data_IF_000061507020
#
_entry.id   IF_000061507020
#
_cell.length_a   1.000
_cell.length_b   1.000
_cell.length_c   1.000
_cell.angle_alpha   90.00
_cell.angle_beta   90.00
_cell.angle_gamma   90.00
#
_symmetry.space_group_name_H-M   'P 1'
#
loop_
_entity.id
_entity.type
_entity.pdbx_description
1 polymer ?
#
# COMPACT_ATOMS: atom_id res chain seq x y z
N UNK A 1 -20.06 -26.35 5.66
CA UNK A 1 -21.01 -25.44 6.50
C UNK A 1 -19.84 -24.68 7.08
N UNK A 2 -19.59 -23.40 6.33
CA UNK A 2 -19.13 -21.99 7.23
C UNK A 2 -19.94 -21.88 8.14
N UNK A 3 -19.47 -21.57 9.59
CA UNK A 3 -20.25 -20.34 10.14
C UNK A 3 -20.21 -19.01 9.92
N UNK A 4 -21.31 -18.40 9.27
CA UNK A 4 -21.81 -16.91 9.02
C UNK A 4 -21.27 -16.21 10.72
N UNK A 5 -20.45 -15.52 10.64
CA UNK A 5 -20.22 -14.72 11.74
C UNK A 5 -21.38 -13.37 11.39
N UNK A 6 -22.45 -12.95 12.46
CA UNK A 6 -22.92 -11.74 12.15
C UNK A 6 -21.49 -10.82 12.63
N UNK A 7 -22.01 -9.93 11.39
CA UNK A 7 -21.70 -8.34 12.12
C UNK A 7 -19.93 -7.84 11.45
N UNK A 8 -20.33 -7.33 10.05
CA UNK A 8 -19.66 -5.91 9.74
C UNK A 8 -19.03 -7.10 8.00
N UNK A 9 -19.91 -6.66 6.72
CA UNK A 9 -19.91 -6.73 5.64
C UNK A 9 -18.41 -6.28 5.31
N UNK A 10 -18.06 -7.27 5.50
CA UNK A 10 -16.36 -7.12 4.87
C UNK A 10 -16.26 -6.16 3.70
N UNK A 11 -16.00 -5.04 3.14
CA UNK A 11 -15.57 -4.99 1.95
C UNK A 11 -14.24 -5.46 1.31
N UNK A 12 -14.32 -6.40 0.80
CA UNK A 12 -13.30 -6.58 -0.35
C UNK A 12 -13.08 -6.14 -1.50
N UNK A 13 -12.06 -5.27 -1.73
CA UNK A 13 -11.64 -4.81 -3.02
C UNK A 13 -10.58 -5.68 -3.89
N UNK A 14 -10.79 -5.32 -5.26
CA UNK A 14 -10.16 -5.73 -6.14
C UNK A 14 -8.98 -5.24 -6.94
N UNK A 15 -7.72 -5.95 -7.37
CA UNK A 15 -7.05 -5.17 -8.00
C UNK A 15 -6.48 -6.53 -8.88
N UNK A 16 -6.16 -5.91 -10.13
CA UNK A 16 -5.65 -6.62 -11.41
C UNK A 16 -3.72 -6.37 -11.50
N UNK A 17 -3.26 -7.44 -11.46
CA UNK A 17 -1.90 -7.62 -11.71
C UNK A 17 -1.23 -8.20 -13.01
N UNK A 18 -1.11 -7.28 -14.13
CA UNK A 18 -0.19 -8.16 -14.85
C UNK A 18 0.84 -7.99 -14.69
N UNK A 19 1.84 -9.41 -14.73
CA UNK A 19 3.50 -8.93 -14.36
C UNK A 19 4.14 -10.41 -15.64
N UNK A 20 3.56 -10.39 -16.73
CA UNK A 20 4.31 -12.18 -16.95
C UNK A 20 3.16 -13.03 -16.94
N UNK A 21 3.88 -14.32 -17.44
CA UNK A 21 3.00 -15.59 -17.19
C UNK A 21 1.87 -15.25 -15.67
N UNK A 22 1.38 -15.39 -16.15
CA UNK A 22 -0.38 -15.61 -15.10
C UNK A 22 0.01 -16.32 -13.78
N UNK A 23 0.61 -17.56 -13.84
CA UNK A 23 0.37 -18.70 -13.10
C UNK A 23 1.33 -18.56 -11.20
N UNK A 24 2.60 -17.99 -11.99
CA UNK A 24 3.47 -16.98 -11.21
C UNK A 24 3.41 -16.39 -10.15
N UNK A 25 2.37 -15.34 -11.05
CA UNK A 25 1.66 -14.19 -10.65
C UNK A 25 0.63 -14.79 -9.12
N UNK A 26 -0.38 -15.15 -9.55
CA UNK A 26 -1.40 -16.08 -9.00
C UNK A 26 -0.91 -16.95 -7.93
N UNK A 27 -0.18 -17.76 -8.03
CA UNK A 27 1.01 -18.57 -6.94
C UNK A 27 1.33 -17.43 -5.87
N UNK A 28 2.29 -16.75 -6.06
CA UNK A 28 2.46 -15.47 -5.47
C UNK A 28 1.31 -14.72 -4.54
N UNK A 29 0.69 -14.23 -4.83
CA UNK A 29 0.01 -13.46 -4.57
C UNK A 29 -1.08 -13.95 -3.66
N UNK A 30 -1.52 -15.50 -3.77
CA UNK A 30 -2.90 -16.14 -2.88
C UNK A 30 -1.65 -16.55 -1.68
N UNK A 31 -0.43 -16.34 -1.28
CA UNK A 31 0.33 -16.77 -0.62
C UNK A 31 0.18 -15.47 0.58
N UNK A 32 -0.32 -14.56 0.08
CA UNK A 32 -0.11 -13.05 0.81
C UNK A 32 -1.13 -13.06 1.83
N UNK A 33 -1.02 -13.02 3.42
CA UNK A 33 -2.16 -12.75 4.13
C UNK A 33 -2.89 -11.84 3.86
N UNK A 34 -4.65 -11.75 3.78
CA UNK A 34 -5.38 -10.97 3.47
C UNK A 34 -5.18 -11.28 1.96
N UNK A 35 -5.10 -11.47 1.13
CA UNK A 35 -5.96 -12.00 -0.16
C UNK A 35 -6.49 -12.88 -0.09
N UNK A 36 -7.62 -12.82 -0.08
CA UNK A 36 -8.94 -13.84 -0.21
C UNK A 36 -9.24 -14.95 -1.53
N UNK A 37 -8.98 -14.35 -2.95
CA UNK A 37 -8.99 -15.11 -3.73
C UNK A 37 -7.79 -14.34 -4.93
N UNK A 38 -7.48 -15.68 -5.67
CA UNK A 38 -7.07 -15.15 -7.41
C UNK A 38 -7.87 -15.80 -8.23
N UNK A 39 -7.50 -15.05 -9.39
CA UNK A 39 -8.57 -15.58 -10.91
C UNK A 39 -7.24 -14.88 -11.59
N UNK A 40 -6.96 -15.88 -12.31
CA UNK A 40 -6.33 -16.02 -13.96
C UNK A 40 -6.66 -15.47 -14.78
N UNK A 41 -6.60 -14.33 -15.99
CA UNK A 41 -7.60 -13.99 -17.12
C UNK A 41 -6.85 -13.20 -17.55
N UNK A 42 -7.86 -12.64 -18.69
CA UNK A 42 -7.18 -11.43 -19.01
C UNK A 42 -7.44 -10.16 -19.46
N UNK A 43 -6.84 -8.89 -19.40
CA UNK A 43 -6.99 -8.03 -19.14
C UNK A 43 -6.96 -6.86 -20.22
N UNK A 44 -7.89 -5.59 -19.98
CA UNK A 44 -7.60 -4.52 -21.27
C UNK A 44 -7.36 -4.20 -23.13
N UNK A 45 -8.19 -5.75 -23.04
CA UNK A 45 -7.85 -6.17 -24.55
C UNK A 45 -8.98 -5.63 -25.28
N UNK A 46 -9.25 -5.35 -26.70
CA UNK A 46 -10.18 -5.32 -27.61
C UNK A 46 -11.40 -6.22 -28.26
N UNK A 47 -11.39 -7.07 -27.64
CA UNK A 47 -12.21 -7.98 -27.96
C UNK A 47 -13.42 -9.01 -27.00
N UNK A 48 -14.08 -9.37 -26.82
CA UNK A 48 -15.11 -10.20 -26.04
C UNK A 48 -14.75 -11.42 -25.99
N UNK A 49 -14.52 -12.26 -24.53
CA UNK A 49 -14.22 -13.22 -24.63
C UNK A 49 -12.68 -14.42 -25.09
N UNK A 50 -12.04 -13.28 -25.06
CA UNK A 50 -10.52 -14.17 -25.74
C UNK A 50 -10.38 -15.58 -25.49
N UNK A 51 -10.19 -16.47 -26.15
CA UNK A 51 -9.24 -17.66 -26.00
C UNK A 51 -7.68 -17.42 -25.53
N UNK A 52 -7.54 -18.23 -25.03
CA UNK A 52 -5.63 -18.36 -24.72
C UNK A 52 -5.06 -18.35 -26.22
N UNK A 53 -5.41 -19.00 -27.19
CA UNK A 53 -4.70 -19.19 -27.64
C UNK A 53 -4.66 -17.61 -29.04
N UNK A 54 -6.01 -17.25 -29.00
CA UNK A 54 -6.26 -15.72 -29.40
C UNK A 54 -5.60 -14.66 -28.98
N UNK A 55 -5.28 -14.55 -27.30
CA UNK A 55 -4.45 -13.75 -26.76
C UNK A 55 -2.78 -14.11 -27.15
N UNK A 56 -2.25 -15.48 -27.05
CA UNK A 56 -0.76 -15.89 -27.27
C UNK A 56 -0.36 -15.43 -29.12
N UNK A 57 -1.89 -14.85 -29.80
CA UNK A 57 -1.49 -14.19 -31.43
C UNK A 57 -1.08 -12.85 -31.68
N UNK A 58 -0.73 -12.18 -30.27
CA UNK A 58 -0.50 -11.17 -30.22
C UNK A 58 -1.37 -10.00 -30.56
N UNK A 59 -2.68 -10.23 -31.24
CA UNK A 59 -3.72 -9.69 -31.83
C UNK A 59 -4.59 -9.22 -30.87
N UNK A 60 -4.77 -9.35 -29.99
CA UNK A 60 -5.76 -9.12 -28.90
C UNK A 60 -6.07 -7.88 -28.59
N UNK A 61 -4.82 -7.77 -27.93
CA UNK A 61 -4.33 -6.70 -27.10
C UNK A 61 -4.65 -6.72 -25.66
N UNK A 62 -5.11 -8.22 -25.26
CA UNK A 62 -4.95 -8.51 -23.57
C UNK A 62 -3.29 -8.62 -23.73
N UNK A 63 -3.19 -8.29 -22.03
CA UNK A 63 -2.41 -9.19 -20.99
C UNK A 63 -2.81 -10.04 -20.48
N UNK A 64 -2.17 -11.14 -19.71
CA UNK A 64 -1.99 -11.92 -18.94
C UNK A 64 -2.13 -11.02 -17.67
N UNK A 65 -3.17 -11.28 -16.94
CA UNK A 65 -3.66 -10.89 -15.64
C UNK A 65 -4.11 -11.87 -14.68
N UNK A 66 -3.98 -11.18 -13.47
CA UNK A 66 -4.19 -12.07 -11.58
C UNK A 66 -5.42 -11.16 -11.43
N UNK A 67 -6.47 -11.38 -11.27
CA UNK A 67 -7.26 -10.76 -10.36
C UNK A 67 -7.29 -11.05 -8.65
N UNK A 68 -6.74 -9.99 -7.97
CA UNK A 68 -6.42 -10.30 -6.50
C UNK A 68 -7.91 -9.78 -5.95
N UNK A 69 -8.60 -10.50 -5.09
CA UNK A 69 -8.95 -9.99 -4.29
C UNK A 69 -9.10 -10.12 -2.84
N UNK A 70 -8.79 -9.31 -1.54
CA UNK A 70 -8.19 -8.55 -1.14
C UNK A 70 -9.20 -7.71 -0.02
N UNK A 71 -8.72 -8.24 1.50
CA UNK A 71 -9.29 -7.67 2.66
C UNK A 71 -8.43 -6.13 3.00
N UNK A 72 -8.76 -5.06 2.53
CA UNK A 72 -8.03 -4.00 2.79
C UNK A 72 -7.66 -3.87 5.04
N UNK A 73 -8.79 -4.04 5.51
CA UNK A 73 -8.28 -4.05 6.50
C UNK A 73 -7.60 -5.08 7.20
N UNK A 74 -6.78 -6.34 6.48
CA UNK A 74 -5.79 -6.89 6.58
C UNK A 74 -4.28 -6.53 5.81
N UNK A 75 -4.47 -6.45 4.45
CA UNK A 75 -3.54 -6.10 3.51
C UNK A 75 -4.05 -5.32 3.06
N UNK A 76 -3.05 -4.14 3.64
CA UNK A 76 -3.01 -2.53 2.84
C UNK A 76 -2.58 -2.75 1.11
N UNK A 77 -3.26 -1.96 0.06
CA UNK A 77 -2.85 -1.78 -1.43
C UNK A 77 -1.29 -1.72 -1.19
N UNK A 78 -0.83 -0.51 -0.98
CA UNK A 78 0.36 -0.34 -1.19
C UNK A 78 1.47 -0.96 -0.64
N UNK A 79 0.84 -2.43 -0.01
CA UNK A 79 1.80 -3.69 0.23
C UNK A 79 1.40 -4.57 -0.86
N UNK A 80 0.35 -4.51 -1.59
CA UNK A 80 0.07 -5.65 -3.06
C UNK A 80 1.32 -5.23 -3.79
N UNK A 81 1.13 -3.54 -4.10
CA UNK A 81 1.73 -2.89 -5.23
C UNK A 81 3.27 -3.36 -4.90
N UNK A 82 3.99 -2.88 -3.88
CA UNK A 82 5.32 -3.12 -3.55
C UNK A 82 5.83 -4.81 -3.30
N UNK A 83 4.84 -5.82 -3.48
CA UNK A 83 5.03 -7.02 -4.01
C UNK A 83 5.23 -7.13 -5.03
N UNK A 84 4.21 -6.79 -6.07
CA UNK A 84 4.33 -7.01 -7.61
C UNK A 84 5.09 -5.97 -7.62
N UNK A 85 6.67 -5.20 -7.74
CA UNK A 85 7.47 -4.45 -8.12
C UNK A 85 8.25 -5.50 -7.75
N UNK A 86 8.33 -6.62 -6.84
CA UNK A 86 9.56 -7.42 -5.99
C UNK A 86 9.34 -8.58 -7.44
N UNK A 87 8.64 -9.03 -7.87
CA UNK A 87 8.29 -10.16 -8.53
C UNK A 87 8.32 -10.18 -10.06
N UNK A 88 8.70 -8.51 -10.34
CA UNK A 88 8.75 -8.02 -12.25
C UNK A 88 9.94 -7.61 -12.40
N UNK A 89 10.33 -7.14 -13.33
CA UNK A 89 11.21 -6.44 -13.94
C UNK A 89 10.41 -4.80 -14.46
N UNK A 90 10.60 -4.32 -13.78
CA UNK A 90 9.48 -2.74 -14.27
C UNK A 90 9.80 -2.22 -15.56
N UNK A 91 10.89 -2.33 -15.50
CA UNK A 91 11.34 -1.58 -16.76
C UNK A 91 11.58 -2.12 -17.91
N UNK A 92 11.12 -3.55 -17.83
CA UNK A 92 11.16 -4.50 -19.93
C UNK A 92 9.64 -4.10 -19.92
N UNK A 93 10.12 -4.10 -21.59
CA UNK A 93 8.82 -3.96 -22.50
C UNK A 93 8.28 -5.00 -23.03
N UNK A 94 7.10 -5.31 -22.54
CA UNK A 94 6.48 -6.60 -23.41
C UNK A 94 7.48 -7.86 -23.04
N UNK A 95 7.63 -8.02 -21.93
CA UNK A 95 9.17 -9.74 -21.57
C UNK A 95 9.14 -9.18 -20.24
N UNK A 96 8.84 -10.61 -19.56
CA UNK A 96 9.51 -11.16 -18.00
C UNK A 96 10.16 -12.52 -18.42
N UNK A 97 11.07 -12.23 -17.52
CA UNK A 97 11.78 -13.28 -17.50
C UNK A 97 12.21 -14.20 -19.33
N UNK A 98 11.55 -14.94 -19.63
CA UNK A 98 12.07 -15.81 -20.95
C UNK A 98 10.66 -16.02 -21.67
N UNK A 99 9.32 -14.83 -21.21
CA UNK A 99 8.02 -15.26 -21.62
C UNK A 99 8.09 -13.84 -22.59
N UNK A 100 7.97 -13.85 -23.81
CA UNK A 100 8.11 -12.67 -24.84
C UNK A 100 6.60 -12.57 -25.43
N UNK A 101 6.13 -11.31 -25.77
CA UNK A 101 4.81 -11.02 -26.02
C UNK A 101 4.19 -9.97 -25.44
N UNK A 102 3.11 -9.31 -26.02
CA UNK A 102 2.65 -8.03 -25.45
C UNK A 102 1.38 -8.49 -24.34
N UNK A 103 1.42 -10.08 -24.25
CA UNK A 103 0.44 -10.45 -24.04
C UNK A 103 1.25 -10.52 -22.06
N UNK A 104 2.64 -10.60 -22.16
CA UNK A 104 3.38 -11.02 -21.04
C UNK A 104 4.07 -9.42 -20.77
N UNK A 105 3.36 -8.07 -20.88
CA UNK A 105 3.55 -6.61 -20.17
C UNK A 105 3.49 -6.83 -19.07
N UNK A 106 3.61 -5.95 -18.67
CA UNK A 106 3.54 -5.27 -17.13
C UNK A 106 2.70 -4.11 -17.37
N UNK A 107 1.61 -4.27 -15.98
CA UNK A 107 0.32 -3.23 -15.47
C UNK A 107 -0.27 -3.53 -14.18
N UNK A 108 -0.97 -2.22 -14.22
CA UNK A 108 -1.76 -2.49 -12.69
C UNK A 108 -3.12 -1.82 -13.08
N UNK A 109 -3.99 -2.53 -13.10
CA UNK A 109 -5.33 -2.01 -13.33
C UNK A 109 -6.57 -2.10 -12.45
N UNK A 110 -7.05 -0.93 -12.27
CA UNK A 110 -7.81 -0.17 -11.01
C UNK A 110 -9.20 -0.43 -11.33
N UNK A 111 -10.17 -0.57 -10.41
CA UNK A 111 -11.38 -0.20 -10.54
C UNK A 111 -11.92 0.78 -9.84
N UNK A 112 -11.31 1.46 -9.11
CA UNK A 112 -11.21 2.98 -7.86
C UNK A 112 -10.79 3.79 -8.37
N UNK A 113 -11.48 5.02 -8.56
CA UNK A 113 -10.64 6.33 -8.30
C UNK A 113 -9.42 6.31 -7.08
N UNK A 114 -10.20 5.91 -6.06
CA UNK A 114 -9.00 5.99 -4.34
C UNK A 114 -8.01 5.24 -4.67
N UNK A 115 -8.04 3.96 -5.48
CA UNK A 115 -7.32 3.01 -5.69
C UNK A 115 -5.42 4.10 -6.32
N UNK A 116 -5.79 5.33 -7.47
CA UNK A 116 -4.39 5.56 -7.56
C UNK A 116 -3.77 6.50 -7.37
N UNK A 117 -3.92 7.21 -5.81
CA UNK A 117 -2.86 7.64 -4.87
C UNK A 117 -1.90 6.56 -4.40
N UNK A 118 -2.49 5.59 -4.12
CA UNK A 118 -1.92 4.44 -3.13
C UNK A 118 -0.82 3.60 -3.92
N UNK A 119 -0.98 4.27 -5.16
CA UNK A 119 -0.26 3.09 -6.34
C UNK A 119 0.89 4.13 -6.69
N UNK A 120 0.33 5.24 -7.37
CA UNK A 120 1.38 6.56 -7.79
C UNK A 120 2.57 6.66 -6.69
N UNK A 121 1.73 6.59 -5.14
CA UNK A 121 2.65 6.89 -4.53
C UNK A 121 4.01 5.57 -4.48
N UNK A 122 3.94 4.60 -4.49
CA UNK A 122 4.52 3.33 -4.43
C UNK A 122 5.64 3.55 -5.88
N UNK A 123 4.78 3.58 -6.99
CA UNK A 123 5.45 3.54 -8.08
C UNK A 123 6.48 4.59 -8.31
N UNK A 124 6.09 5.96 -7.78
CA UNK A 124 7.03 6.85 -7.36
C UNK A 124 8.08 6.50 -6.54
N UNK A 125 8.09 6.17 -5.51
CA UNK A 125 8.64 5.51 -4.74
C UNK A 125 10.10 4.28 -5.39
N UNK A 126 9.71 3.77 -6.20
CA UNK A 126 10.34 2.56 -6.86
C UNK A 126 11.01 3.19 -8.52
N UNK A 127 10.27 4.56 -8.88
CA UNK A 127 11.23 4.99 -10.33
C UNK A 127 12.39 5.40 -9.34
N UNK A 128 12.42 5.72 -8.34
CA UNK A 128 13.66 6.32 -7.71
C UNK A 128 15.27 5.60 -7.59
N UNK A 129 15.36 4.21 -7.77
CA UNK A 129 15.77 3.35 -8.16
C UNK A 129 16.25 2.68 -9.48
N UNK A 130 15.23 3.37 -9.86
CA UNK A 130 15.64 2.72 -11.74
C UNK A 130 16.08 4.14 -12.84
N UNK A 131 17.29 4.64 -13.26
CA UNK A 131 17.16 5.49 -14.28
C UNK A 131 16.57 5.53 -15.26
N UNK A 132 15.97 4.92 -15.76
CA UNK A 132 14.82 4.61 -17.32
C UNK A 132 13.65 4.63 -16.59
N UNK A 133 12.05 4.88 -17.64
CA UNK A 133 11.36 5.33 -16.83
C UNK A 133 10.63 3.77 -16.23
N UNK A 134 9.46 3.57 -15.38
CA UNK A 134 8.91 2.54 -15.93
C UNK A 134 8.32 1.80 -16.74
N UNK A 135 8.46 0.48 -17.20
CA UNK A 135 7.61 0.43 -18.48
C UNK A 135 5.79 -0.45 -17.83
N UNK A 136 5.71 0.08 -16.70
CA UNK A 136 4.50 -0.61 -16.02
C UNK A 136 3.37 -0.05 -16.15
N UNK A 137 2.13 -0.83 -17.15
CA UNK A 137 0.90 0.27 -17.49
C UNK A 137 0.26 0.83 -16.27
N UNK A 138 -0.30 1.55 -15.94
CA UNK A 138 -0.89 2.51 -14.68
C UNK A 138 -2.44 2.82 -14.94
N UNK A 139 -3.50 2.06 -15.26
CA UNK A 139 -4.92 2.50 -16.03
C UNK A 139 -5.66 1.79 -15.58
N UNK A 140 -7.12 2.38 -15.60
CA UNK A 140 -8.88 1.54 -15.39
C UNK A 140 -8.30 0.63 -15.81
N UNK A 141 -8.98 -0.26 -15.25
CA UNK A 141 -9.28 -1.76 -15.71
C UNK A 141 -10.80 -1.60 -16.54
N UNK A 142 -9.99 -1.51 -18.14
CA UNK A 142 -11.38 -1.38 -18.99
C UNK A 142 -12.50 -2.84 -18.94
N UNK A 143 -11.67 -4.55 -19.35
CA UNK A 143 -12.32 -5.22 -19.55
C UNK A 143 -11.56 -6.60 -18.61
N UNK A 144 -11.89 -7.40 -18.23
CA UNK A 144 -10.94 -8.40 -17.69
C UNK A 144 -12.09 -10.07 -17.84
N UNK A 145 -11.31 -10.83 -18.14
CA UNK A 145 -12.04 -12.23 -18.54
C UNK A 145 -11.46 -13.24 -18.51
N UNK A 146 -11.76 -14.21 -17.42
CA UNK A 146 -11.25 -15.56 -16.51
C UNK A 146 -10.67 -15.86 -17.50
N UNK A 147 -9.69 -16.30 -17.51
CA UNK A 147 -8.84 -17.57 -18.06
C UNK A 147 -9.48 -19.26 -18.17
N UNK A 148 -8.84 -20.04 -18.78
CA UNK A 148 -9.76 -21.33 -19.04
C UNK A 148 -9.24 -22.21 -17.54
N UNK A 149 -9.94 -22.83 -17.06
CA UNK A 149 -10.11 -23.71 -15.87
C UNK A 149 -8.77 -24.41 -15.67
N UNK A 150 -8.27 -24.59 -16.34
CA UNK A 150 -6.99 -25.35 -16.74
C UNK A 150 -5.67 -24.35 -16.45
N UNK A 151 -6.12 -23.06 -16.29
CA UNK A 151 -4.61 -22.13 -16.00
C UNK A 151 -5.16 -21.75 -14.63
N UNK A 152 -6.13 -22.20 -13.65
CA UNK A 152 -6.49 -21.22 -12.74
C UNK A 152 -5.77 -22.44 -11.72
N UNK A 153 -5.15 -21.89 -10.84
CA UNK A 153 -4.70 -22.47 -9.61
C UNK A 153 -3.09 -23.60 -10.19
N UNK A 154 -2.96 -23.15 -11.30
CA UNK A 154 -1.75 -23.89 -12.05
C UNK A 154 -1.12 -24.26 -11.19
N UNK A 155 0.49 -23.70 -10.63
CA UNK A 155 1.07 -24.76 -9.74
C UNK A 155 0.83 -24.92 -8.27
N UNK A 156 -0.51 -24.62 -7.89
CA UNK A 156 -0.46 -25.76 -7.21
C UNK A 156 -1.09 -26.75 -7.43
N UNK A 157 -1.31 -27.14 -8.65
CA UNK A 157 -2.06 -28.30 -9.24
C UNK A 157 -0.62 -28.78 -9.69
N UNK A 158 0.28 -27.74 -9.92
CA UNK A 158 1.44 -28.79 -10.91
C UNK A 158 2.92 -27.60 -10.21
N UNK A 159 3.09 -28.58 -9.05
CA UNK A 159 4.60 -27.68 -7.95
C UNK A 159 5.44 -27.96 -8.85
N UNK A 160 6.23 -28.54 -10.24
CA UNK A 160 7.07 -28.48 -10.73
C UNK A 160 6.94 -27.69 -12.05
N UNK A 161 5.31 -27.25 -11.73
CA UNK A 161 5.68 -26.21 -13.27
C UNK A 161 6.65 -25.07 -13.42
N UNK A 162 6.39 -24.70 -15.13
CA UNK A 162 7.36 -23.28 -15.27
C UNK A 162 6.91 -22.14 -14.10
N UNK A 163 7.49 -21.45 -13.69
CA UNK A 163 7.48 -20.59 -13.08
C UNK A 163 9.21 -19.41 -13.38
N UNK A 164 9.03 -18.30 -13.51
CA UNK A 164 10.09 -17.33 -13.51
C UNK A 164 9.99 -16.51 -12.56
N UNK A 165 8.86 -16.54 -11.29
CA UNK A 165 8.89 -15.52 -9.73
C UNK A 165 9.65 -16.29 -8.69
N UNK A 166 10.39 -15.65 -7.72
CA UNK A 166 11.06 -15.85 -6.89
C UNK A 166 10.01 -15.73 -5.88
N UNK A 167 9.77 -16.69 -5.04
CA UNK A 167 9.30 -16.07 -3.62
C UNK A 167 9.78 -15.91 -2.50
N UNK A 168 10.92 -15.92 -2.79
CA UNK A 168 11.87 -15.53 -1.52
C UNK A 168 11.68 -14.30 -0.60
N UNK A 169 11.07 -13.21 -1.89
CA UNK A 169 10.19 -11.91 -0.85
C UNK A 169 9.35 -12.07 0.01
N UNK A 170 8.34 -13.12 0.01
CA UNK A 170 7.27 -13.45 0.76
C UNK A 170 7.69 -13.32 2.10
N UNK A 171 9.12 -13.88 2.75
CA UNK A 171 9.61 -13.96 3.99
C UNK A 171 9.38 -12.29 4.66
N UNK A 172 9.38 -11.27 3.94
CA UNK A 172 9.80 -10.18 4.46
C UNK A 172 8.08 -9.84 4.75
N UNK A 173 7.55 -9.96 4.61
CA UNK A 173 5.98 -10.34 5.01
C UNK A 173 5.47 -10.91 6.67
N UNK A 174 5.09 -10.36 7.44
CA UNK A 174 4.75 -10.40 8.46
C UNK A 174 3.04 -10.41 8.78
N UNK A 175 2.98 -11.36 9.70
CA UNK A 175 1.21 -10.77 10.32
C UNK A 175 1.47 -10.42 11.75
N UNK A 176 0.71 -9.19 11.90
CA UNK A 176 1.13 -8.29 13.08
C UNK A 176 -0.05 -9.24 14.18
N UNK A 177 0.35 -8.56 15.56
CA UNK A 177 -0.54 -9.27 16.63
C UNK A 177 -1.94 -8.56 16.15
N UNK A 178 -2.40 -7.37 15.50
CA UNK A 178 -4.18 -7.03 15.41
C UNK A 178 -4.03 -8.28 14.03
N UNK A 179 -3.79 -8.93 13.64
CA UNK A 179 -3.88 -10.00 12.49
C UNK A 179 -3.63 -9.12 10.73
N UNK A 180 -3.17 -8.28 10.96
CA UNK A 180 -2.78 -7.08 9.34
C UNK A 180 -1.52 -7.77 8.92
N UNK A 181 -1.63 -7.81 8.11
CA UNK A 181 0.16 -7.82 7.10
C UNK A 181 0.84 -6.44 6.90
N UNK A 182 2.19 -6.74 7.16
CA UNK A 182 2.57 -5.90 7.07
C UNK A 182 4.25 -5.99 6.55
N UNK A 183 5.08 -5.12 6.33
CA UNK A 183 6.25 -5.60 5.69
C UNK A 183 7.18 -5.48 6.73
N UNK A 184 8.80 -6.52 7.02
CA UNK A 184 9.23 -6.75 7.96
C UNK A 184 10.11 -5.54 7.44
N UNK A 185 10.70 -4.85 8.71
CA UNK A 185 11.33 -3.48 8.43
C UNK A 185 12.96 -4.05 8.63
N UNK A 186 13.95 -3.64 7.72
CA UNK A 186 15.38 -3.96 7.69
C UNK A 186 15.59 -2.92 9.09
N UNK A 187 16.04 -3.20 10.12
CA UNK A 187 15.99 -2.47 11.39
C UNK A 187 17.58 -1.78 10.75
N UNK A 188 18.89 -2.23 10.25
CA UNK A 188 19.80 -1.99 9.86
C UNK A 188 19.93 -0.34 8.85
N UNK A 189 19.34 -0.55 7.94
CA UNK A 189 18.50 0.29 7.13
C UNK A 189 18.26 1.66 7.71
N UNK A 190 16.86 1.26 8.75
CA UNK A 190 16.60 2.18 9.19
C UNK A 190 17.56 3.30 10.15
N UNK A 191 18.20 2.69 10.71
CA UNK A 191 19.24 3.36 11.34
C UNK A 191 20.22 3.96 10.79
N UNK A 192 20.58 3.66 9.63
CA UNK A 192 21.48 4.24 8.71
C UNK A 192 20.55 5.51 7.88
N UNK A 193 19.36 5.68 7.82
CA UNK A 193 18.33 6.59 6.81
C UNK A 193 17.83 7.33 7.72
N UNK A 194 17.59 6.94 9.21
CA UNK A 194 17.00 7.76 10.28
C UNK A 194 17.50 8.32 11.32
N UNK A 195 17.25 9.67 11.92
CA UNK A 195 18.38 9.77 12.78
C UNK A 195 17.62 9.66 14.07
N UNK A 196 18.65 9.29 15.17
CA UNK A 196 18.76 8.71 16.21
C UNK A 196 17.29 8.50 16.58
N UNK A 197 16.81 10.03 17.00
CA UNK A 197 15.55 10.69 17.76
C UNK A 197 14.01 10.06 16.59
N UNK A 198 14.49 10.11 15.58
CA UNK A 198 13.53 9.12 14.32
C UNK A 198 13.06 8.13 14.71
N UNK A 199 14.62 7.42 14.69
CA UNK A 199 14.31 5.54 15.01
C UNK A 199 13.99 5.58 16.14
N UNK A 200 14.17 5.99 17.56
CA UNK A 200 13.66 6.19 18.58
C UNK A 200 12.11 6.30 18.91
N UNK A 201 11.70 7.16 18.03
CA UNK A 201 10.55 7.62 17.89
C UNK A 201 9.59 6.48 17.56
N UNK A 202 10.09 6.26 16.47
CA UNK A 202 9.04 4.84 15.42
C UNK A 202 9.34 3.73 15.89
N UNK A 203 10.69 3.24 15.81
CA UNK A 203 10.79 1.68 16.61
C UNK A 203 10.51 1.77 18.14
N UNK A 204 10.70 2.41 19.09
CA UNK A 204 10.86 2.26 20.41
C UNK A 204 9.95 2.56 21.26
N UNK A 205 9.24 3.43 20.40
CA UNK A 205 7.82 4.16 20.76
C UNK A 205 8.23 5.44 22.01
N UNK A 206 9.39 5.96 21.91
CA UNK A 206 9.94 7.18 22.49
C UNK A 206 9.03 8.25 22.47
N UNK A 207 8.96 9.57 22.83
CA UNK A 207 8.30 10.59 22.81
C UNK A 207 9.60 11.75 22.71
N UNK A 208 9.34 12.36 21.22
CA UNK A 208 10.07 13.58 21.01
C UNK A 208 9.71 14.94 22.49
N UNK A 209 10.81 15.68 23.00
CA UNK A 209 10.18 16.79 23.63
C UNK A 209 8.57 17.73 23.48
N UNK A 210 8.13 18.00 23.88
CA UNK A 210 7.63 19.36 23.51
C UNK A 210 7.83 20.66 22.84
N UNK A 211 6.96 21.34 21.94
CA UNK A 211 7.88 22.30 21.41
C UNK A 211 9.12 22.27 20.77
N UNK A 212 10.03 21.21 20.30
CA UNK A 212 11.01 21.33 19.66
C UNK A 212 11.01 20.68 18.41
N UNK A 213 9.99 19.51 18.35
CA UNK A 213 9.69 19.14 16.98
C UNK A 213 9.47 20.07 15.63
N UNK A 214 10.16 19.33 14.85
CA UNK A 214 9.80 20.00 13.31
C UNK A 214 8.67 20.70 12.82
N UNK A 215 7.09 20.27 13.88
CA UNK A 215 6.04 20.52 12.93
C UNK A 215 4.97 20.86 13.67
N UNK A 216 5.62 21.00 15.52
CA UNK A 216 4.51 21.55 15.73
C UNK A 216 4.00 22.55 15.87
N UNK A 217 4.47 23.83 15.25
CA UNK A 217 4.05 25.44 14.55
C UNK A 217 4.52 25.51 13.19
N UNK A 218 3.65 24.23 12.51
CA UNK A 218 3.91 24.28 11.03
C UNK A 218 2.92 24.38 10.30
N UNK A 219 2.64 25.43 9.55
CA UNK A 219 1.55 25.64 9.26
C UNK A 219 1.31 25.81 7.02
N UNK A 220 2.21 25.29 6.76
CA UNK A 220 2.41 25.38 5.72
C UNK A 220 1.50 24.22 4.74
N UNK A 221 0.78 24.44 3.69
CA UNK A 221 0.00 23.51 2.88
C UNK A 221 0.37 22.20 2.53
N UNK A 222 -0.21 21.43 2.74
CA UNK A 222 0.53 19.89 2.50
C UNK A 222 0.34 18.77 3.16
N UNK A 223 0.78 17.66 2.99
CA UNK A 223 0.61 16.31 3.30
C UNK A 223 1.77 15.73 4.15
N UNK A 224 1.51 15.18 5.82
CA UNK A 224 2.45 14.44 6.64
C UNK A 224 2.43 12.79 6.04
N UNK A 225 3.30 12.74 6.18
CA UNK A 225 3.25 10.88 5.53
C UNK A 225 4.41 10.31 6.98
N UNK A 226 4.11 9.05 7.04
CA UNK A 226 5.33 7.88 7.85
C UNK A 226 6.69 8.41 7.64
N UNK A 227 7.23 8.56 8.29
CA UNK A 227 9.52 8.77 8.06
C UNK A 227 9.37 7.36 7.24
N UNK A 228 8.90 6.46 8.11
CA UNK A 228 9.47 5.28 7.62
C UNK A 228 9.18 4.51 5.95
N UNK A 229 7.43 4.72 6.05
CA UNK A 229 7.22 3.88 4.72
C UNK A 229 7.19 5.34 3.59
N UNK A 230 6.39 6.38 4.15
CA UNK A 230 5.98 7.02 2.96
C UNK A 230 4.75 7.05 2.59
N UNK A 231 3.68 6.29 4.30
CA UNK A 231 2.44 5.88 3.77
C UNK A 231 1.89 7.66 4.28
N UNK A 232 1.06 7.85 3.44
CA UNK A 232 -0.18 9.13 3.81
C UNK A 232 -0.61 8.93 5.23
N UNK A 233 -0.38 9.99 5.71
CA UNK A 233 -0.89 9.83 7.65
C UNK A 233 -1.77 11.11 7.93
N UNK A 234 -1.60 12.51 7.48
CA UNK A 234 -2.78 13.23 7.99
C UNK A 234 -2.35 15.17 6.82
N UNK A 235 -3.39 15.57 6.72
CA UNK A 235 -3.36 16.78 5.47
C UNK A 235 -3.16 17.90 6.68
N UNK A 236 -2.77 19.05 6.32
CA UNK A 236 -2.59 20.56 7.45
C UNK A 236 -4.00 20.64 6.88
N UNK A 237 -4.93 20.27 6.34
CA UNK A 237 -6.33 21.02 6.61
C UNK A 237 -6.71 20.28 7.73
N UNK A 238 -6.48 19.34 8.49
CA UNK A 238 -6.87 19.06 9.52
C UNK A 238 -6.60 19.41 10.76
N UNK A 239 -5.08 19.70 10.80
CA UNK A 239 -4.03 20.30 11.52
C UNK A 239 -4.51 21.79 12.41
N UNK A 240 -4.23 21.54 13.49
CA UNK A 240 -4.58 22.88 14.05
C UNK A 240 -3.82 22.70 15.63
N UNK A 241 -3.76 24.37 16.04
CA UNK A 241 -3.14 24.22 17.67
C UNK A 241 -3.80 23.83 19.01
N UNK A 242 -3.53 22.95 19.20
CA UNK A 242 -3.53 22.23 20.88
C UNK A 242 -3.25 23.02 21.76
N UNK A 243 -1.98 23.32 21.59
CA UNK A 243 -0.81 23.96 22.66
C UNK A 243 -0.28 23.30 23.50
N UNK A 244 -0.34 21.36 23.19
CA UNK A 244 0.36 21.07 23.71
C UNK A 244 2.03 20.55 23.27
N UNK A 245 2.54 21.00 22.36
CA UNK A 245 3.70 21.29 21.98
C UNK A 245 4.43 20.24 20.72
N UNK A 246 3.44 19.22 20.32
CA UNK A 246 3.37 18.54 19.20
C UNK A 246 2.26 18.93 18.38
N UNK A 247 2.42 18.65 17.31
CA UNK A 247 2.00 18.65 15.89
C UNK A 247 0.25 17.69 16.47
N UNK A 248 -0.56 18.79 16.24
CA UNK A 248 -2.55 17.41 16.34
C UNK A 248 -2.95 18.33 15.32
N UNK A 249 -3.79 16.91 14.85
CA UNK A 249 -4.53 16.61 13.72
C UNK A 249 -6.09 16.14 14.26
N UNK A 250 -7.11 16.70 13.61
CA UNK A 250 -8.58 16.01 14.11
C UNK A 250 -8.83 14.83 13.49
N UNK A 251 -8.41 14.51 12.43
CA UNK A 251 -8.27 13.30 11.78
C UNK A 251 -7.21 12.67 10.74
N UNK A 252 -7.27 11.43 10.65
CA UNK A 252 -6.14 11.17 9.38
C UNK A 252 -7.17 11.01 8.30
N UNK A 253 -5.96 11.08 7.35
CA UNK A 253 -6.54 11.27 5.56
C UNK A 253 -7.28 9.95 5.33
N UNK A 254 -7.19 8.84 6.07
CA UNK A 254 -8.11 7.50 6.24
C UNK A 254 -8.02 7.35 7.23
N UNK A 255 -9.19 6.54 8.21
CA UNK A 255 -9.64 6.15 8.92
C UNK A 255 -8.66 4.46 8.93
N UNK A 256 -8.29 3.97 8.35
CA UNK A 256 -7.36 2.68 8.16
C UNK A 256 -5.89 3.09 7.69
N UNK A 257 -5.61 4.78 7.57
CA UNK A 257 -3.99 5.24 7.65
C UNK A 257 -3.60 4.75 9.10
N UNK A 258 -3.76 4.64 10.14
CA UNK A 258 -3.52 4.69 11.43
C UNK A 258 -4.11 3.29 11.82
N UNK A 259 -3.28 2.94 13.13
CA UNK A 259 -4.18 1.82 13.75
C UNK A 259 -3.95 2.28 15.70
N UNK A 260 -5.19 1.77 16.26
CA UNK A 260 -5.04 2.29 17.83
C UNK A 260 -4.95 1.21 18.60
N UNK A 261 -4.42 1.26 19.80
CA UNK A 261 -3.80 0.34 20.56
C UNK A 261 -4.00 0.65 21.97
N UNK A 262 -4.32 0.16 22.38
CA UNK A 262 -4.35 0.76 24.03
C UNK A 262 -2.98 0.33 25.21
N UNK A 263 -2.44 1.58 25.67
CA UNK A 263 -1.30 2.00 26.05
C UNK A 263 -1.60 2.53 27.36
N UNK A 264 -0.82 1.10 28.93
CA UNK A 264 -0.74 1.31 29.54
C UNK A 264 0.53 2.09 30.26
N UNK A 265 1.39 2.13 29.22
CA UNK A 265 2.51 2.64 29.92
C UNK A 265 2.72 3.60 30.78
N UNK A 266 3.77 4.11 32.00
CA UNK A 266 4.08 4.79 32.72
C UNK A 266 2.91 5.17 33.38
N UNK A 267 2.04 4.60 34.26
CA UNK A 267 0.94 4.44 34.95
C UNK A 267 -0.18 5.02 34.33
N UNK A 268 -0.45 5.31 32.80
CA UNK A 268 -1.37 6.28 32.03
C UNK A 268 -2.18 5.01 31.87
N UNK A 269 -3.81 5.42 31.19
CA UNK A 269 -4.16 5.01 30.41
C UNK A 269 -4.33 5.93 28.95
N UNK A 270 -3.79 5.00 28.09
CA UNK A 270 -4.35 6.27 26.57
C UNK A 270 -4.23 5.29 25.22
N UNK A 271 -4.16 5.73 24.19
CA UNK A 271 -4.75 5.23 23.17
C UNK A 271 -3.36 5.23 22.09
N UNK A 272 -2.53 4.34 21.82
CA UNK A 272 -1.36 4.55 21.27
C UNK A 272 -1.81 4.99 19.32
N UNK A 273 -1.27 5.62 18.70
CA UNK A 273 -1.64 5.79 17.18
C UNK A 273 -0.32 5.24 16.60
N UNK A 274 -0.26 4.51 15.57
CA UNK A 274 0.95 3.73 15.19
C UNK A 274 0.14 3.56 13.29
N UNK A 275 1.05 3.84 12.30
CA UNK A 275 1.13 4.22 10.83
C UNK A 275 0.52 2.27 10.85
N UNK A 276 -0.04 1.92 9.39
CA UNK A 276 -1.15 0.99 9.23
C UNK A 276 0.00 0.15 8.78
N UNK A 277 0.93 0.61 7.47
CA UNK A 277 1.86 -0.28 6.82
C UNK A 277 3.42 -0.31 7.61
N UNK A 278 3.65 0.94 8.31
CA UNK A 278 5.30 0.80 8.62
C UNK A 278 5.41 0.31 10.43
N UNK A 279 3.71 0.08 10.75
CA UNK A 279 3.71 -0.11 12.11
C UNK A 279 4.36 1.08 13.54
N UNK A 280 5.18 2.05 12.73
CA UNK A 280 5.82 3.23 13.23
C UNK A 280 4.84 3.88 14.47
N UNK A 281 5.13 3.56 15.57
CA UNK A 281 4.37 4.77 16.47
C UNK A 281 4.86 6.26 16.25
N UNK A 282 3.28 6.75 16.49
CA UNK A 282 3.06 7.97 15.44
C UNK A 282 2.97 8.72 17.23
N UNK A 283 2.71 8.40 18.01
CA UNK A 283 2.03 9.02 19.08
C UNK A 283 0.53 8.55 20.02
N UNK A 284 -0.14 9.57 20.08
CA UNK A 284 -1.46 9.11 20.82
C UNK A 284 -2.86 10.07 20.39
N UNK A 285 -3.90 9.64 20.55
CA UNK A 285 -5.26 10.15 20.47
C UNK A 285 -5.76 10.35 21.88
N UNK A 286 -6.85 11.35 21.59
CA UNK A 286 -7.31 11.87 23.09
C UNK A 286 -8.66 12.09 22.27
N UNK A 287 -9.21 12.45 23.33
CA UNK A 287 -10.89 13.03 23.25
C UNK A 287 -11.53 14.34 23.44
N UNK A 288 -9.94 15.60 23.37
CA UNK A 288 -9.93 16.68 24.11
C UNK A 288 -9.68 17.65 23.33
N UNK A 289 -10.20 16.63 21.29
CA UNK A 289 -10.15 17.90 20.20
C UNK A 289 -11.44 18.51 19.78
N UNK A 290 -11.34 19.57 18.71
CA UNK A 290 -12.46 20.50 18.06
C UNK A 290 -13.69 19.92 18.44
N UNK A 291 -14.47 20.05 19.02
CA UNK A 291 -16.19 19.56 18.97
C UNK A 291 -16.26 19.85 17.54
N UNK A 292 -16.28 20.83 16.77
CA UNK A 292 -16.70 20.81 15.02
C UNK A 292 -16.24 19.93 14.35
N UNK A 293 -15.45 18.99 14.72
CA UNK A 293 -14.31 18.16 13.89
C UNK A 293 -14.63 16.66 14.25
N UNK A 294 -14.94 16.81 15.16
CA UNK A 294 -15.21 15.48 16.03
C UNK A 294 -14.95 14.71 16.84
N UNK A 295 -14.32 15.57 17.84
CA UNK A 295 -13.79 15.89 19.26
C UNK A 295 -12.91 15.25 19.34
N UNK A 296 -11.62 14.74 18.08
CA UNK A 296 -10.44 13.74 18.27
C UNK A 296 -9.74 14.94 18.40
N UNK A 297 -8.50 14.40 18.74
CA UNK A 297 -6.95 15.37 18.97
C UNK A 297 -5.85 13.91 18.96
N UNK A 298 -5.45 14.08 17.24
CA UNK A 298 -4.21 12.80 17.64
C UNK A 298 -3.25 14.09 17.60
N UNK A 299 -2.13 13.55 18.83
CA UNK A 299 -1.16 14.11 19.04
C UNK A 299 0.29 13.49 18.95
N UNK A 300 0.61 14.01 17.73
CA UNK A 300 1.66 12.95 16.92
C UNK A 300 3.15 13.39 16.99
N UNK A 301 4.26 12.91 16.67
CA UNK A 301 5.96 13.09 17.15
C UNK A 301 6.37 13.85 15.79
N UNK A 302 6.60 14.95 15.46
CA UNK A 302 7.22 15.54 14.64
C UNK A 302 7.94 14.38 13.92
N UNK A 303 9.28 13.83 14.39
CA UNK A 303 9.84 12.74 14.34
C UNK A 303 9.41 11.31 13.53
N UNK A 304 8.14 11.37 13.59
CA UNK A 304 7.75 10.18 13.19
C UNK A 304 7.48 10.96 11.69
N UNK A 305 7.23 11.93 11.50
CA UNK A 305 6.32 12.44 10.35
C UNK A 305 7.51 13.24 8.96
N UNK A 306 7.40 12.92 7.67
CA UNK A 306 8.16 13.39 6.85
C UNK A 306 6.95 14.54 5.98
N UNK A 307 7.00 16.05 6.03
CA UNK A 307 6.26 16.57 5.57
C UNK A 307 6.69 17.27 4.24
N UNK A 308 5.26 17.28 3.06
CA UNK A 308 5.60 17.26 1.86
C UNK A 308 4.55 18.58 1.11
N UNK A 309 5.10 19.48 0.93
CA UNK A 309 4.57 20.87 0.43
C UNK A 309 3.48 20.56 -0.47
N UNK A 310 2.20 21.32 -0.64
CA UNK A 310 1.26 21.23 -1.47
C UNK A 310 1.82 21.34 -3.29
N UNK A 311 2.99 22.45 -3.27
CA UNK A 311 3.69 21.96 -4.67
C UNK A 311 4.24 21.22 -5.09
N UNK A 312 4.92 19.83 -4.42
CA UNK A 312 5.53 18.85 -4.21
C UNK A 312 4.58 17.86 -4.65
N UNK A 313 3.55 17.80 -3.79
CA UNK A 313 2.49 16.64 -4.30
C UNK A 313 2.57 15.65 -5.40
N UNK A 314 2.21 16.78 -6.25
CA UNK A 314 2.15 15.67 -7.51
C UNK A 314 3.19 14.96 -8.00
N UNK A 315 5.26 15.68 -7.95
CA UNK A 315 5.59 15.21 -8.25
C UNK A 315 6.06 14.19 -7.56
N UNK A 316 6.10 14.16 -6.31
CA UNK A 316 5.90 12.91 -5.36
C UNK A 316 4.90 11.59 -4.81
N UNK A 317 4.10 11.90 -6.08
CA UNK A 317 3.42 10.73 -6.06
C UNK A 317 2.27 10.84 -5.24
N UNK A 318 1.99 12.20 -4.55
CA UNK A 318 0.61 12.55 -3.44
C UNK A 318 -0.30 13.36 -3.93
N UNK A 319 -0.72 13.61 -5.60
CA UNK A 319 -1.41 14.32 -5.99
C UNK A 319 -3.01 14.23 -5.89
N UNK A 320 -3.07 12.84 -6.01
CA UNK A 320 -4.85 12.71 -5.63
C UNK A 320 -5.19 13.10 -4.13
N UNK A 321 -4.33 13.34 -3.15
CA UNK A 321 -4.77 14.22 -2.14
C UNK A 321 -4.82 15.22 -2.05
N UNK A 322 -4.14 16.05 -3.16
CA UNK A 322 -4.64 17.71 -3.29
C UNK A 322 -6.33 18.25 -2.75
N UNK A 323 -7.07 17.50 -3.42
CA UNK A 323 -8.15 18.21 -2.77
C UNK A 323 -8.85 18.19 -1.64
N UNK A 324 -7.91 17.32 -1.04
CA UNK A 324 -7.97 17.29 0.61
C UNK A 324 -7.76 18.22 1.49
N UNK A 325 -6.73 19.61 0.56
CA UNK A 325 -6.12 20.54 1.12
C UNK A 325 -7.12 21.60 1.32
N UNK A 326 -8.26 21.75 0.58
CA UNK A 326 -9.29 22.86 0.50
C UNK A 326 -10.35 22.93 1.55
#
# INVERSE_FOLDING_TARGET
RRKQRKGCEMIMQNIYFAGGCFWGVEEYFSRIPGVCDTECGYANGTRSNPTYEEVCSDTTGFAETVRIMYNPDIVALRILVRQFFKIIDPVSVNRQGNDRGSQYRTGIYYTSDEDRSPIQTVMYEIQKDYSQPLAVEFEPLRNFYPAEDYHQDYLQNHPHGYCHIDFSSLKDLIVRPDGRTGIKQDQTELQKRLTREQYDVTQNASTERPFTGQYWNHHEPGIYVDIVTGEPLFTSADKFDSGCGWPSFTKPVMSRAVTEHPDSSHGMHRVEVRSSEGDSHLGHVFEDGPAGTGGMRYCINSAALRFIPRSRMDEEGYGAYLDLLK
#
